data_IF_676500949667
#
_entry.id   IF_676500949667
#
_cell.length_a   1.000
_cell.length_b   1.000
_cell.length_c   1.000
_cell.angle_alpha   90.00
_cell.angle_beta   90.00
_cell.angle_gamma   90.00
#
_symmetry.space_group_name_H-M   'P 1'
#
loop_
_entity.id
_entity.type
_entity.pdbx_description
1 polymer ?
#
# COMPACT_ATOMS: atom_id res chain seq x y z
N UNK A 1 14.13 9.36 -3.30
CA UNK A 1 13.18 8.53 -3.90
C UNK A 1 12.21 9.27 -4.81
N UNK A 2 12.02 10.15 -5.93
CA UNK A 2 11.48 11.06 -6.57
C UNK A 2 10.89 9.99 -7.93
N UNK A 3 11.87 8.97 -8.21
CA UNK A 3 11.78 8.02 -9.25
C UNK A 3 10.05 6.95 -9.19
N UNK A 4 9.76 6.68 -7.67
CA UNK A 4 8.42 6.05 -7.71
C UNK A 4 7.46 7.06 -7.62
N UNK A 5 7.03 8.45 -7.73
CA UNK A 5 6.07 9.73 -7.37
C UNK A 5 5.93 9.95 -9.38
N UNK A 6 6.95 9.65 -9.85
CA UNK A 6 6.44 9.88 -11.84
C UNK A 6 6.29 8.36 -12.27
N UNK A 7 6.59 7.16 -11.68
CA UNK A 7 6.09 6.04 -12.33
C UNK A 7 4.23 5.90 -12.81
N UNK A 8 3.87 6.72 -11.84
CA UNK A 8 2.14 5.89 -11.98
C UNK A 8 1.34 7.02 -12.09
N UNK A 9 0.89 7.02 -13.47
CA UNK A 9 -0.28 7.64 -14.21
C UNK A 9 -1.69 7.52 -13.43
N UNK A 10 -1.41 6.53 -12.87
CA UNK A 10 -2.67 6.69 -11.65
C UNK A 10 -2.75 7.05 -10.75
N UNK A 11 -1.18 7.87 -10.03
CA UNK A 11 -1.26 8.47 -8.98
C UNK A 11 -1.44 10.20 -9.63
N UNK A 12 -1.47 10.55 -10.83
CA UNK A 12 -1.76 11.81 -11.35
C UNK A 12 -3.36 11.64 -11.77
N UNK A 13 -3.80 10.82 -11.96
CA UNK A 13 -5.50 10.93 -12.22
C UNK A 13 -5.95 10.92 -10.94
N UNK A 14 -5.59 9.81 -9.69
CA UNK A 14 -6.04 10.40 -8.46
C UNK A 14 -6.18 11.91 -7.68
N UNK A 15 -4.94 12.54 -8.18
CA UNK A 15 -4.68 13.86 -7.42
C UNK A 15 -5.59 14.87 -8.39
N UNK A 16 -5.95 14.50 -9.62
CA UNK A 16 -6.53 15.41 -10.77
C UNK A 16 -7.87 15.39 -10.38
N UNK A 17 -8.55 14.30 -9.84
CA UNK A 17 -10.14 13.53 -10.05
C UNK A 17 -10.59 14.45 -8.59
N UNK A 18 -9.57 14.19 -7.42
CA UNK A 18 -10.33 14.44 -6.44
C UNK A 18 -9.38 15.76 -5.83
N UNK A 19 -8.97 16.65 -6.63
CA UNK A 19 -8.09 18.00 -6.05
C UNK A 19 -7.60 17.79 -4.75
N UNK A 20 -6.91 16.55 -5.10
CA UNK A 20 -5.70 16.61 -3.81
C UNK A 20 -4.31 17.10 -3.79
N UNK A 21 -3.70 17.84 -2.36
CA UNK A 21 -2.85 18.62 -2.56
C UNK A 21 -1.68 17.46 -2.55
N UNK A 22 -0.62 17.99 -3.05
CA UNK A 22 0.43 16.76 -3.06
C UNK A 22 1.69 17.74 -2.81
N UNK A 23 2.27 16.91 -0.85
CA UNK A 23 3.28 17.48 -0.31
C UNK A 23 4.64 16.83 -0.67
N UNK A 24 5.58 17.31 -1.29
CA UNK A 24 6.88 16.27 -0.92
C UNK A 24 7.49 16.82 -0.49
N UNK A 25 8.23 15.37 0.32
CA UNK A 25 9.08 15.89 1.21
C UNK A 25 10.58 16.29 0.49
N UNK A 26 11.06 17.19 0.90
CA UNK A 26 12.80 17.16 0.75
C UNK A 26 13.27 16.01 0.64
N UNK A 27 14.36 15.96 -0.82
CA UNK A 27 15.23 14.64 -0.76
C UNK A 27 16.46 14.58 0.07
N UNK A 28 16.52 13.52 0.62
CA UNK A 28 17.59 12.90 1.66
C UNK A 28 17.01 13.68 3.40
N UNK A 29 15.95 14.22 3.51
CA UNK A 29 15.85 14.78 4.87
C UNK A 29 14.38 13.27 5.20
N UNK A 30 15.37 12.71 5.72
CA UNK A 30 14.70 11.07 6.53
C UNK A 30 13.54 11.93 7.65
N UNK A 31 13.75 12.72 8.68
CA UNK A 31 12.89 13.12 9.32
C UNK A 31 11.68 13.95 9.13
N UNK A 32 11.60 14.57 7.72
CA UNK A 32 10.57 14.97 7.36
C UNK A 32 8.83 14.16 7.31
N UNK A 33 9.78 12.55 7.32
CA UNK A 33 8.58 11.57 6.85
C UNK A 33 8.12 10.92 7.85
N UNK A 34 6.88 11.55 8.25
CA UNK A 34 6.47 10.67 9.74
C UNK A 34 6.64 9.56 9.73
N UNK A 35 6.18 9.03 8.09
CA UNK A 35 5.53 7.73 8.02
C UNK A 35 6.97 6.67 8.30
N UNK A 36 7.86 7.34 8.24
CA UNK A 36 9.08 6.24 8.56
C UNK A 36 9.50 6.03 10.20
N UNK A 37 9.04 7.21 10.66
CA UNK A 37 9.08 7.54 12.14
C UNK A 37 7.70 5.86 12.88
N UNK A 38 6.77 6.28 12.34
CA UNK A 38 5.60 5.40 12.44
C UNK A 38 6.33 3.51 12.54
N UNK A 39 6.83 3.59 11.44
CA UNK A 39 7.21 2.01 11.06
C UNK A 39 7.92 1.78 12.22
N UNK A 40 9.19 2.27 12.83
CA UNK A 40 10.09 2.10 13.60
C UNK A 40 9.46 2.37 14.70
N UNK A 41 8.67 2.68 15.05
CA UNK A 41 8.07 2.33 16.78
C UNK A 41 7.19 1.69 16.58
N UNK A 42 6.48 1.47 15.47
CA UNK A 42 5.24 -0.27 15.37
C UNK A 42 6.65 -1.34 15.46
N UNK A 43 8.19 -1.26 15.09
CA UNK A 43 8.74 -2.43 14.67
C UNK A 43 9.77 -2.65 16.05
N UNK A 44 9.96 -1.22 16.80
CA UNK A 44 10.34 -1.12 18.01
C UNK A 44 9.15 -2.08 19.19
N UNK A 45 8.40 -2.10 19.53
CA UNK A 45 7.38 -1.52 20.58
C UNK A 45 6.42 -3.13 20.26
N UNK A 46 6.21 -3.47 18.94
CA UNK A 46 5.18 -4.87 18.89
C UNK A 46 5.84 -5.91 17.54
N UNK A 47 6.32 -5.37 16.60
CA UNK A 47 6.61 -6.59 15.34
C UNK A 47 7.76 -6.91 16.06
N UNK A 48 8.72 -6.77 17.30
CA UNK A 48 10.42 -7.29 17.52
C UNK A 48 9.54 -8.69 18.40
N UNK A 49 9.12 -8.40 18.56
CA UNK A 49 7.81 -10.22 19.37
C UNK A 49 7.28 -10.67 18.46
N UNK A 50 7.26 -10.47 17.43
CA UNK A 50 6.11 -11.28 16.56
C UNK A 50 7.13 -12.51 15.93
N UNK A 51 6.50 -13.64 15.66
CA UNK A 51 7.12 -14.89 15.35
C UNK A 51 7.68 -14.81 13.56
N UNK A 52 8.72 -14.91 13.39
CA UNK A 52 9.94 -14.89 12.32
C UNK A 52 10.46 -13.54 12.53
N UNK A 53 10.41 -12.85 13.20
CA UNK A 53 10.70 -11.44 13.45
C UNK A 53 12.60 -11.45 12.90
N UNK A 54 13.24 -10.78 11.25
CA UNK A 54 14.22 -11.13 11.47
C UNK A 54 15.44 -10.06 11.37
N UNK A 55 15.25 -9.20 12.76
CA UNK A 55 15.97 -7.58 12.94
C UNK A 55 15.66 -6.68 11.87
N UNK A 56 15.56 -5.28 12.48
CA UNK A 56 15.41 -4.42 11.44
C UNK A 56 16.72 -3.90 10.80
N UNK A 57 17.43 -4.21 10.85
CA UNK A 57 18.49 -3.96 9.93
C UNK A 57 19.62 -5.24 10.08
N UNK A 58 20.36 -5.75 8.64
CA UNK A 58 21.36 -6.84 8.67
C UNK A 58 22.54 -6.95 9.77
N UNK A 59 22.38 -5.67 11.13
CA UNK A 59 23.31 -5.44 11.66
C UNK A 59 22.69 -6.31 13.49
N UNK A 60 21.34 -6.22 13.15
CA UNK A 60 20.54 -6.47 14.25
C UNK A 60 19.92 -8.00 14.49
N UNK A 61 20.23 -8.18 12.85
CA UNK A 61 19.65 -10.01 13.01
C UNK A 61 20.59 -10.97 13.62
N UNK A 62 19.36 -11.93 14.58
CA UNK A 62 20.01 -12.84 15.18
C UNK A 62 21.32 -13.69 14.66
N UNK A 63 22.67 -13.81 15.36
CA UNK A 63 23.49 -14.77 14.66
C UNK A 63 22.37 -16.23 14.50
N UNK A 64 22.15 -16.96 15.41
CA UNK A 64 21.29 -17.89 15.11
C UNK A 64 19.66 -17.86 14.24
N UNK A 65 19.64 -16.37 13.45
CA UNK A 65 18.02 -16.88 12.96
C UNK A 65 17.78 -17.49 12.49
N UNK A 66 18.53 -18.55 11.07
CA UNK A 66 18.46 -19.58 10.02
C UNK A 66 17.80 -20.83 10.87
N UNK A 67 18.56 -20.71 11.66
CA UNK A 67 18.30 -21.93 12.42
C UNK A 67 16.82 -21.74 13.83
N UNK A 68 16.86 -20.77 14.26
CA UNK A 68 15.41 -20.08 14.74
C UNK A 68 14.15 -20.37 13.63
N UNK A 69 14.92 -19.37 12.93
CA UNK A 69 13.09 -19.72 11.71
C UNK A 69 13.11 -21.60 11.31
N UNK A 70 13.54 -22.05 11.25
CA UNK A 70 13.39 -23.28 10.79
C UNK A 70 12.95 -24.15 12.15
N UNK A 71 13.42 -24.16 13.17
CA UNK A 71 12.63 -24.79 14.03
C UNK A 71 11.43 -23.89 14.24
N UNK A 72 11.24 -22.70 14.12
CA UNK A 72 9.70 -22.22 14.42
C UNK A 72 8.55 -22.75 13.29
N UNK A 73 8.94 -22.99 12.19
CA UNK A 73 8.03 -23.37 10.82
C UNK A 73 8.07 -24.88 11.34
N UNK A 74 8.98 -25.39 11.70
CA UNK A 74 9.02 -27.12 12.00
C UNK A 74 8.02 -27.44 12.75
N UNK A 75 8.03 -26.32 13.83
CA UNK A 75 7.00 -26.46 15.21
C UNK A 75 5.20 -25.89 14.72
N UNK A 76 5.41 -25.18 13.99
CA UNK A 76 4.47 -24.49 13.18
C UNK A 76 4.19 -23.01 13.84
N UNK A 77 4.80 -22.34 14.10
CA UNK A 77 4.97 -20.95 15.04
C UNK A 77 4.78 -20.23 13.71
N UNK A 78 4.99 -19.94 13.19
CA UNK A 78 5.10 -19.29 12.32
C UNK A 78 3.50 -18.59 11.63
N UNK A 79 3.38 -17.22 11.89
CA UNK A 79 1.78 -16.97 11.11
C UNK A 79 1.92 -16.87 9.65
N UNK A 80 0.05 -17.41 9.28
CA UNK A 80 0.07 -16.66 7.77
C UNK A 80 0.11 -15.25 7.91
N UNK A 81 -0.15 -14.93 6.43
CA UNK A 81 -0.46 -13.24 6.59
C UNK A 81 -1.52 -12.97 6.75
N UNK A 82 -2.67 -13.95 6.75
CA UNK A 82 -3.98 -13.33 7.21
C UNK A 82 -3.92 -13.05 9.00
N UNK A 83 -3.47 -14.12 9.29
CA UNK A 83 -3.41 -14.26 10.96
C UNK A 83 -2.23 -12.99 11.59
N UNK A 84 -1.18 -12.40 10.58
CA UNK A 84 -0.08 -11.40 10.59
C UNK A 84 -1.49 -10.01 10.69
N UNK A 85 -1.89 -10.50 9.44
CA UNK A 85 -2.95 -8.76 9.67
C UNK A 85 -4.13 -9.20 10.35
N UNK A 86 -4.63 -10.22 11.01
CA UNK A 86 -5.33 -10.39 12.34
C UNK A 86 -4.98 -9.29 13.18
N UNK A 87 -3.74 -10.33 13.72
CA UNK A 87 -3.31 -9.18 14.69
C UNK A 87 -2.48 -7.97 14.80
N UNK A 88 -2.15 -7.71 13.25
CA UNK A 88 -1.71 -6.07 13.53
C UNK A 88 -3.00 -5.12 13.64
N UNK A 89 -4.26 -5.53 13.03
CA UNK A 89 -5.79 -4.92 13.13
C UNK A 89 -6.28 -5.10 14.25
N UNK A 90 -6.15 -5.92 15.10
CA UNK A 90 -6.88 -6.41 16.15
C UNK A 90 -5.98 -6.05 17.59
N UNK A 91 -4.65 -6.25 17.76
CA UNK A 91 -4.11 -6.02 18.71
C UNK A 91 -3.28 -4.57 18.35
N UNK A 92 -2.12 -4.53 17.50
CA UNK A 92 -1.08 -3.71 17.27
C UNK A 92 -1.90 -2.35 17.07
N UNK A 93 -2.58 -2.04 16.16
CA UNK A 93 -3.00 -1.03 15.93
C UNK A 93 -4.02 0.03 16.78
N UNK A 94 -4.88 -0.97 17.58
CA UNK A 94 -5.52 -0.42 18.42
C UNK A 94 -4.82 0.12 19.47
N UNK A 95 -3.49 -0.70 19.98
CA UNK A 95 -2.71 -0.56 20.80
C UNK A 95 -2.04 0.78 20.93
N UNK A 96 -1.58 0.86 19.87
CA UNK A 96 -0.78 2.24 19.31
C UNK A 96 -1.53 3.53 18.57
N UNK A 97 -3.34 3.10 18.53
CA UNK A 97 -3.71 4.37 18.73
C UNK A 97 -4.46 5.04 19.77
N UNK A 98 -4.22 4.05 20.70
CA UNK A 98 -4.22 4.23 22.36
C UNK A 98 -3.24 4.67 23.07
N UNK A 99 -2.10 4.54 22.80
CA UNK A 99 -1.17 4.83 23.12
C UNK A 99 -0.45 6.59 23.59
N UNK A 100 -0.36 7.40 24.94
CA UNK A 100 0.19 8.28 24.69
C UNK A 100 0.93 8.74 24.14
N UNK A 101 1.30 10.08 23.21
CA UNK A 101 2.52 10.35 22.56
C UNK A 101 2.92 11.77 22.61
N UNK A 102 4.28 11.36 23.20
CA UNK A 102 5.11 12.87 23.67
C UNK A 102 5.25 13.86 22.11
N UNK A 103 5.08 13.69 21.34
CA UNK A 103 4.74 14.63 20.18
C UNK A 103 3.68 15.15 20.12
N UNK A 104 2.71 14.96 20.68
CA UNK A 104 1.25 15.53 20.51
C UNK A 104 1.04 15.73 22.49
N UNK A 105 2.11 16.05 22.67
CA UNK A 105 1.64 16.64 24.20
C UNK A 105 0.83 15.58 25.10
N UNK A 106 1.09 14.57 25.41
CA UNK A 106 0.76 13.24 25.57
C UNK A 106 -0.51 12.71 25.51
N UNK A 107 -1.65 13.29 23.91
CA UNK A 107 -2.51 12.88 23.83
C UNK A 107 -2.00 11.54 22.88
N UNK A 108 -3.37 10.90 22.71
CA UNK A 108 -3.71 9.57 21.90
C UNK A 108 -4.23 9.79 20.27
N UNK A 109 -3.05 9.31 19.63
CA UNK A 109 -3.54 9.34 18.21
C UNK A 109 -4.66 9.23 17.62
N UNK A 110 -6.00 8.31 18.52
CA UNK A 110 -7.34 8.35 18.27
C UNK A 110 -8.16 9.63 18.81
N UNK A 111 -7.55 10.37 19.36
CA UNK A 111 -8.08 11.51 20.27
C UNK A 111 -8.26 12.54 19.33
N UNK A 112 -7.00 12.94 18.73
CA UNK A 112 -6.98 13.83 17.59
C UNK A 112 -7.38 13.39 16.47
N UNK A 113 -7.31 11.92 15.88
CA UNK A 113 -8.01 11.78 14.90
C UNK A 113 -9.79 12.04 14.71
N UNK A 114 -9.99 12.02 16.05
CA UNK A 114 -11.57 12.37 16.07
C UNK A 114 -12.02 13.58 16.48
N UNK A 115 -11.31 14.72 16.41
CA UNK A 115 -11.05 16.14 16.42
C UNK A 115 -10.88 16.71 15.50
N UNK A 116 -10.58 15.98 14.30
CA UNK A 116 -9.90 16.10 13.05
C UNK A 116 -11.69 16.46 11.86
N UNK A 117 -11.62 17.24 10.95
CA UNK A 117 -12.88 17.38 10.14
C UNK A 117 -12.73 16.34 9.48
N UNK A 118 -13.67 15.13 9.22
CA UNK A 118 -13.58 14.12 8.11
C UNK A 118 -14.36 14.23 6.63
N UNK A 119 -13.32 14.24 5.97
CA UNK A 119 -14.00 14.65 4.27
C UNK A 119 -14.46 12.93 4.24
N UNK A 120 -16.28 13.22 3.95
CA UNK A 120 -16.89 11.67 3.84
C UNK A 120 -16.57 11.63 2.37
N UNK A 121 -15.74 10.88 1.65
CA UNK A 121 -16.26 10.43 0.30
C UNK A 121 -17.27 9.70 -0.43
N UNK A 122 -18.16 10.16 -0.98
CA UNK A 122 -19.29 8.93 -1.72
C UNK A 122 -18.94 7.88 -2.15
N UNK A 123 -19.94 7.16 -2.50
CA UNK A 123 -19.71 5.99 -3.17
C UNK A 123 -19.65 6.22 -4.62
N UNK A 124 -20.04 6.90 -5.71
CA UNK A 124 -19.38 7.38 -6.56
C UNK A 124 -17.90 7.59 -6.83
N UNK A 125 -17.40 8.51 -5.79
CA UNK A 125 -15.84 8.91 -5.67
C UNK A 125 -15.14 7.69 -5.24
N UNK A 126 -15.53 6.76 -4.55
CA UNK A 126 -14.76 5.52 -4.39
C UNK A 126 -14.72 4.44 -5.26
N UNK A 127 -15.57 4.65 -5.92
CA UNK A 127 -15.77 3.80 -7.25
C UNK A 127 -14.66 4.07 -8.10
N UNK A 128 -14.70 5.72 -8.43
CA UNK A 128 -13.52 6.21 -9.27
C UNK A 128 -12.22 6.15 -8.78
N UNK A 129 -12.55 5.75 -7.34
CA UNK A 129 -10.68 5.85 -7.00
C UNK A 129 -10.07 4.57 -7.20
N UNK A 130 -11.51 3.44 -7.29
CA UNK A 130 -10.84 1.95 -7.43
C UNK A 130 -10.69 2.00 -8.44
N UNK A 131 -10.81 2.61 -9.74
CA UNK A 131 -10.75 2.44 -10.83
C UNK A 131 -8.98 3.28 -11.36
N UNK A 132 -8.98 4.36 -11.00
CA UNK A 132 -7.97 5.02 -10.79
C UNK A 132 -6.96 4.47 -10.22
N UNK A 133 -7.22 3.26 -9.84
CA UNK A 133 -5.82 2.88 -9.31
C UNK A 133 -5.26 1.83 -9.96
N UNK A 134 -5.98 1.11 -11.44
CA UNK A 134 -5.50 0.29 -12.06
C UNK A 134 -4.34 0.70 -12.62
N UNK A 135 -3.72 -0.32 -13.07
CA UNK A 135 -2.76 0.00 -14.47
C UNK A 135 -3.19 0.55 -15.88
N UNK A 136 -2.62 0.95 -16.52
CA UNK A 136 -2.91 1.41 -17.97
C UNK A 136 -1.44 1.02 -18.23
N UNK A 137 -2.73 0.43 -19.93
CA UNK A 137 -1.45 0.31 -21.19
C UNK A 137 -2.46 0.69 -22.58
N UNK A 138 -1.76 1.23 -23.57
CA UNK A 138 -1.91 1.30 -24.15
C UNK A 138 -2.53 0.32 -25.96
N UNK A 139 -2.89 0.03 -26.20
CA UNK A 139 -2.84 -1.02 -27.72
C UNK A 139 -3.92 -0.63 -28.40
N UNK A 140 -3.07 -1.30 -29.44
CA UNK A 140 -3.99 -1.57 -31.07
C UNK A 140 -5.15 -1.95 -30.81
N UNK A 141 -5.96 -1.90 -31.54
CA UNK A 141 -7.03 -2.54 -31.45
C UNK A 141 -6.81 -3.30 -32.69
N UNK A 142 -6.85 -4.75 -33.06
CA UNK A 142 -7.02 -5.72 -34.36
C UNK A 142 -8.34 -6.26 -34.42
N UNK A 143 -8.21 -6.33 -35.67
CA UNK A 143 -9.46 -7.50 -36.25
C UNK A 143 -9.98 -8.33 -35.25
N UNK A 144 -9.23 -9.01 -34.41
CA UNK A 144 -9.50 -9.96 -33.56
C UNK A 144 -9.55 -9.62 -32.38
N UNK A 145 -9.43 -8.12 -31.90
CA UNK A 145 -9.38 -7.55 -30.41
C UNK A 145 -8.39 -6.83 -30.33
N UNK A 146 -7.89 -6.93 -28.82
CA UNK A 146 -6.94 -6.66 -28.20
C UNK A 146 -6.07 -7.82 -27.16
N UNK A 147 -4.59 -7.96 -27.37
CA UNK A 147 -3.86 -9.03 -27.30
C UNK A 147 -3.29 -8.16 -26.12
N UNK A 148 -3.44 -8.88 -24.84
CA UNK A 148 -2.74 -7.61 -23.65
C UNK A 148 -2.35 -9.39 -22.84
N UNK A 149 -0.96 -9.27 -21.83
CA UNK A 149 -1.23 -10.83 -20.84
C UNK A 149 -1.29 -11.75 -21.96
N UNK A 150 -0.69 -11.92 -23.09
CA UNK A 150 -1.32 -13.43 -23.56
C UNK A 150 -2.02 -13.76 -23.53
N UNK A 151 -3.26 -13.18 -23.62
CA UNK A 151 -4.91 -13.49 -23.56
C UNK A 151 -5.47 -12.29 -24.81
N UNK A 152 -6.74 -13.14 -25.49
CA UNK A 152 -7.13 -12.13 -26.08
C UNK A 152 -8.78 -11.72 -25.97
N UNK A 153 -8.52 -10.00 -26.04
CA UNK A 153 -9.79 -9.62 -25.74
C UNK A 153 -10.57 -8.91 -26.51
N UNK A 154 -11.97 -9.53 -26.71
CA UNK A 154 -12.78 -9.27 -27.80
C UNK A 154 -14.49 -8.69 -27.38
N UNK A 155 -15.05 -7.14 -27.93
CA UNK A 155 -15.86 -6.98 -27.47
C UNK A 155 -17.00 -6.66 -28.74
N UNK A 156 -18.31 -6.50 -29.07
CA UNK A 156 -18.90 -5.92 -30.01
C UNK A 156 -18.89 -4.62 -30.25
N UNK A 157 -18.83 -3.61 -28.94
CA UNK A 157 -17.75 -2.17 -29.36
C UNK A 157 -16.64 -1.77 -29.53
N UNK A 158 -15.73 -3.48 -30.42
CA UNK A 158 -15.05 -2.89 -30.91
C UNK A 158 -15.02 -3.15 -32.11
N UNK A 159 -16.10 -3.22 -33.09
CA UNK A 159 -16.06 -3.36 -34.39
C UNK A 159 -16.20 -1.86 -34.68
N UNK A 160 -15.50 -1.78 -36.32
CA UNK A 160 -14.98 -0.94 -36.51
C UNK A 160 -14.08 -0.14 -36.33
N UNK A 161 -13.73 -0.74 -35.21
CA UNK A 161 -12.26 0.23 -34.35
C UNK A 161 -10.97 -0.19 -34.71
N UNK A 162 -10.78 -1.17 -35.92
CA UNK A 162 -9.60 -1.71 -36.17
C UNK A 162 -8.75 -0.99 -36.45
N UNK A 163 -7.08 -1.38 -35.73
CA UNK A 163 -6.67 -0.05 -36.08
C UNK A 163 -6.08 0.93 -35.18
N UNK A 164 -7.41 1.48 -34.20
CA UNK A 164 -6.82 2.73 -33.40
C UNK A 164 -6.22 2.08 -32.22
N UNK A 165 -5.63 2.68 -31.86
CA UNK A 165 -5.01 2.62 -30.59
C UNK A 165 -6.42 3.19 -28.91
N UNK A 166 -6.19 1.83 -27.99
CA UNK A 166 -6.86 2.17 -26.97
C UNK A 166 -6.27 1.95 -25.83
N UNK A 167 -6.69 2.87 -24.99
CA UNK A 167 -5.92 2.23 -23.63
C UNK A 167 -6.91 1.55 -22.62
N UNK A 168 -6.42 0.32 -22.66
CA UNK A 168 -6.67 -0.65 -21.02
C UNK A 168 -6.85 -0.27 -19.66
N UNK A 169 -7.14 -0.13 -18.83
CA UNK A 169 -7.23 -0.86 -17.36
C UNK A 169 -7.19 -2.15 -16.80
N UNK A 170 -5.97 -2.34 -16.01
CA UNK A 170 -6.55 -3.51 -15.64
C UNK A 170 -5.47 -3.69 -14.13
N UNK A 171 -6.20 -4.18 -13.08
CA UNK A 171 -5.77 -4.88 -11.59
C UNK A 171 -4.30 -5.46 -11.95
N UNK A 172 -3.30 -5.41 -11.30
CA UNK A 172 -2.15 -6.42 -10.79
C UNK A 172 -2.56 -7.82 -10.23
N UNK A 173 -3.46 -7.83 -9.36
CA UNK A 173 -3.83 -9.02 -9.12
C UNK A 173 -4.63 -10.13 -9.71
N UNK A 174 -4.89 -9.62 -10.67
CA UNK A 174 -5.04 -10.96 -12.33
C UNK A 174 -3.74 -11.52 -12.44
#
# INVERSE_FOLDING_TARGET
DLGYLNCNIASNSVIQLFNVTVHHAQPYHGWAKTVERFFGTLEDIYIRDAPGWCGGSPKERPEDFSRDLRRQLEHGQLWTMDQFFEWLRDDVFPAYHNRPHEGHGGRKPIDLYNTLPRARMDQPSWQMLCVARDDMAERKITQRGIKFKNKLFWSDEMIGLAGTDAVIRYSRSD
#
